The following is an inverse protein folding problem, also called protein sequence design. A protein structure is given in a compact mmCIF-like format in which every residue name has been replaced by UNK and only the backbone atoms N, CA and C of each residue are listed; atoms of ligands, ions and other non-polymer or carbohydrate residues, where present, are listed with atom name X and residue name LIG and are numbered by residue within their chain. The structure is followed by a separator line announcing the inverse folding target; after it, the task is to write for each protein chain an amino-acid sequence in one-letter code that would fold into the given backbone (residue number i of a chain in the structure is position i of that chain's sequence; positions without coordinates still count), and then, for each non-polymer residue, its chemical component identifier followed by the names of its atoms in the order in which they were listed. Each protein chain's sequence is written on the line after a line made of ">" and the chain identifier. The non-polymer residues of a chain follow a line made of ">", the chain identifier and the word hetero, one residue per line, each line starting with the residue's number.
data_IF_223895732033
#
_entry.id   IF_223895732033
#
_cell.length_a   1.000
_cell.length_b   1.000
_cell.length_c   1.000
_cell.angle_alpha   90.00
_cell.angle_beta   90.00
_cell.angle_gamma   90.00
#
_symmetry.space_group_name_H-M   'P 1'
#
loop_
_entity.id
_entity.type
_entity.pdbx_description
1 polymer ?
#
# COMPACT_ATOMS: atom_id res chain seq x y z
N UNK A 1 -8.79 -4.44 13.79
CA UNK A 1 -7.91 -4.22 15.15
C UNK A 1 -7.32 -3.14 15.10
N UNK A 2 -7.41 -2.10 15.83
CA UNK A 2 -6.76 -1.13 16.25
C UNK A 2 -5.29 -1.03 17.10
N UNK A 3 -4.47 -0.55 16.84
CA UNK A 3 -3.23 -0.65 17.22
C UNK A 3 -2.50 0.36 17.72
N UNK A 4 -2.30 1.14 18.47
CA UNK A 4 -1.21 2.75 19.26
C UNK A 4 -0.29 2.18 18.75
N UNK A 5 0.28 3.13 18.52
CA UNK A 5 2.14 3.49 18.57
C UNK A 5 2.22 3.53 19.83
N UNK A 6 3.57 3.01 20.43
CA UNK A 6 4.16 3.61 21.74
C UNK A 6 4.76 5.22 21.78
N UNK A 7 4.88 5.60 20.72
CA UNK A 7 5.66 6.56 20.46
C UNK A 7 4.84 7.73 21.11
N UNK A 8 3.25 7.94 20.92
CA UNK A 8 2.42 9.02 21.28
C UNK A 8 2.14 8.54 23.03
N UNK A 9 1.93 7.55 22.85
CA UNK A 9 0.98 6.88 23.89
C UNK A 9 1.28 6.38 25.55
N UNK A 10 3.17 6.54 25.78
CA UNK A 10 3.75 5.50 26.90
C UNK A 10 3.41 6.32 28.45
N UNK A 11 2.12 5.58 28.74
CA UNK A 11 1.50 5.76 29.87
C UNK A 11 2.47 5.19 31.23
N UNK A 12 3.22 4.24 30.87
CA UNK A 12 4.43 3.91 32.05
C UNK A 12 5.81 4.68 31.64
N UNK A 13 5.50 5.89 30.96
CA UNK A 13 6.71 6.68 31.16
C UNK A 13 7.14 7.28 32.33
N UNK A 14 8.38 7.40 33.28
CA UNK A 14 8.30 8.38 34.56
C UNK A 14 7.73 9.73 33.99
N UNK A 15 7.26 10.17 34.91
CA UNK A 15 6.41 11.40 34.81
C UNK A 15 4.77 11.98 34.36
N UNK A 16 4.39 10.32 33.71
CA UNK A 16 3.30 10.18 33.02
C UNK A 16 1.98 10.54 34.03
N UNK A 17 1.20 11.40 33.68
CA UNK A 17 0.12 11.64 34.42
C UNK A 17 -1.10 10.45 34.21
N UNK A 18 -1.33 9.35 35.23
CA UNK A 18 -2.68 8.80 34.81
C UNK A 18 -3.88 8.89 34.19
N UNK A 19 -4.33 10.20 34.71
CA UNK A 19 -5.25 10.71 34.31
C UNK A 19 -5.64 11.50 33.20
N UNK A 20 -4.41 12.10 32.19
CA UNK A 20 -4.15 12.52 31.01
C UNK A 20 -3.88 11.28 29.93
N UNK A 21 -3.52 9.81 30.80
CA UNK A 21 -3.39 8.24 29.55
C UNK A 21 -4.59 7.97 29.17
N UNK A 22 -5.09 9.45 28.19
CA UNK A 22 -6.44 8.91 27.15
C UNK A 22 -5.81 9.30 25.98
N UNK A 23 -6.53 8.43 24.87
CA UNK A 23 -5.94 9.19 23.63
C UNK A 23 -7.42 9.00 23.02
N UNK A 24 -7.76 9.59 22.33
CA UNK A 24 -9.23 9.97 21.82
C UNK A 24 -8.68 9.79 19.91
N UNK A 25 -9.08 8.43 19.22
CA UNK A 25 -9.38 7.97 18.08
C UNK A 25 -10.68 9.37 17.51
N UNK A 26 -9.95 10.40 16.21
CA UNK A 26 -10.99 10.77 15.36
C UNK A 26 -10.71 10.43 14.10
N UNK A 27 -12.18 10.07 13.30
CA UNK A 27 -12.15 10.04 12.00
C UNK A 27 -12.00 11.07 11.64
N UNK A 28 -10.66 11.64 10.26
CA UNK A 28 -10.84 12.92 10.21
C UNK A 28 -11.64 12.57 8.61
N UNK A 29 -10.68 11.03 8.06
CA UNK A 29 -11.36 11.28 6.49
C UNK A 29 -11.97 9.81 6.14
N UNK A 30 -12.89 9.49 5.88
CA UNK A 30 -13.04 7.77 5.58
C UNK A 30 -13.07 7.79 4.27
N UNK A 31 -11.98 7.12 3.65
CA UNK A 31 -11.67 6.36 2.35
C UNK A 31 -12.45 5.17 1.72
N UNK A 32 -13.13 4.31 0.67
CA UNK A 32 -13.65 3.37 0.71
C UNK A 32 -12.08 2.23 0.36
N UNK A 33 -11.63 1.02 0.80
CA UNK A 33 -11.10 0.28 0.33
C UNK A 33 -10.64 0.14 -1.16
N UNK A 34 -12.02 0.60 -2.06
CA UNK A 34 -11.70 -0.30 -4.12
C UNK A 34 -10.73 1.47 -3.99
N UNK A 35 -11.43 2.30 -3.51
CA UNK A 35 -10.56 3.48 -3.96
C UNK A 35 -8.96 3.29 -3.48
N UNK A 36 -9.13 2.98 -2.40
CA UNK A 36 -7.42 2.82 -1.84
C UNK A 36 -6.57 1.85 -2.52
N UNK A 37 -7.76 1.18 -2.35
CA UNK A 37 -7.07 -0.67 -3.36
C UNK A 37 -6.41 -0.01 -4.60
N UNK A 38 -7.67 0.35 -5.60
CA UNK A 38 -7.27 1.26 -6.92
C UNK A 38 -6.14 1.42 -7.21
N UNK A 39 -5.77 2.45 -6.38
CA UNK A 39 -4.76 3.64 -6.45
C UNK A 39 -3.65 2.96 -6.23
N UNK A 40 -3.39 2.20 -5.25
CA UNK A 40 -2.15 1.64 -4.86
C UNK A 40 -1.62 0.47 -6.12
N UNK A 41 -2.58 -0.36 -6.85
CA UNK A 41 -2.78 -1.04 -7.83
C UNK A 41 -2.53 -0.43 -8.82
N UNK A 42 -2.58 0.53 -9.02
CA UNK A 42 -2.64 1.39 -9.96
C UNK A 42 -0.88 1.83 -10.14
N UNK A 43 -0.78 2.22 -9.00
CA UNK A 43 0.64 2.91 -9.26
C UNK A 43 1.63 1.65 -8.79
N UNK A 44 1.53 0.28 -8.57
CA UNK A 44 2.49 -0.69 -8.69
C UNK A 44 2.45 -1.69 -10.56
N UNK A 45 1.27 -1.39 -11.50
CA UNK A 45 1.21 -1.62 -12.08
C UNK A 45 2.07 -0.11 -13.60
N UNK A 46 2.13 0.73 -13.08
CA UNK A 46 2.92 2.11 -13.82
C UNK A 46 4.21 1.96 -13.77
N UNK A 47 4.38 1.74 -12.24
CA UNK A 47 5.68 1.39 -11.97
C UNK A 47 6.13 0.15 -12.84
N UNK A 48 5.76 -1.01 -12.79
CA UNK A 48 5.81 -2.57 -13.18
C UNK A 48 5.86 -2.10 -15.22
N UNK A 49 5.00 -1.25 -15.46
CA UNK A 49 5.09 -0.86 -17.26
C UNK A 49 6.35 -0.34 -17.58
N UNK A 50 7.03 0.44 -16.87
CA UNK A 50 8.50 0.99 -17.06
C UNK A 50 9.77 0.57 -16.46
N UNK A 51 9.51 -0.62 -16.05
CA UNK A 51 10.77 -1.67 -15.58
C UNK A 51 10.31 -3.27 -16.48
N UNK A 52 9.74 -4.05 -15.75
CA UNK A 52 9.53 -5.46 -15.97
C UNK A 52 8.12 -5.57 -16.77
N UNK A 53 7.48 -5.62 -17.40
CA UNK A 53 5.94 -5.68 -17.47
C UNK A 53 5.29 -6.57 -17.29
N UNK A 54 6.14 -7.46 -16.06
CA UNK A 54 4.94 -8.61 -16.15
C UNK A 54 3.37 -7.99 -15.82
N UNK A 55 3.11 -7.79 -15.62
CA UNK A 55 1.52 -7.65 -15.76
C UNK A 55 1.08 -7.29 -17.38
N UNK A 56 1.58 -7.22 -18.17
CA UNK A 56 1.32 -7.15 -19.66
C UNK A 56 1.51 -8.82 -20.11
N UNK A 57 2.24 -9.43 -18.96
CA UNK A 57 2.10 -10.93 -19.47
C UNK A 57 0.66 -11.98 -18.90
N UNK A 58 0.16 -11.43 -18.01
CA UNK A 58 -0.76 -11.80 -17.36
C UNK A 58 -1.93 -12.18 -18.64
N UNK A 59 -2.67 -12.84 -18.02
CA UNK A 59 -4.15 -13.23 -18.90
C UNK A 59 -5.08 -12.24 -18.49
N UNK A 60 -5.53 -11.45 -19.57
CA UNK A 60 -5.94 -10.05 -19.53
C UNK A 60 -7.13 -10.01 -18.74
N UNK A 61 -7.99 -9.18 -18.28
CA UNK A 61 -9.64 -9.47 -17.95
C UNK A 61 -10.41 -9.62 -19.25
N UNK A 62 -10.98 -10.71 -19.15
CA UNK A 62 -11.84 -11.02 -20.14
C UNK A 62 -13.04 -9.94 -19.98
N UNK A 63 -13.12 -9.67 -21.68
CA UNK A 63 -13.58 -8.14 -22.11
C UNK A 63 -14.57 -7.49 -20.90
N UNK A 64 -14.26 -6.13 -20.41
CA UNK A 64 -14.97 -5.33 -19.66
C UNK A 64 -14.50 -5.81 -17.80
N UNK A 65 -13.86 -6.53 -17.77
CA UNK A 65 -13.24 -7.01 -16.04
C UNK A 65 -12.59 -6.06 -15.54
N UNK A 66 -12.54 -5.40 -14.54
CA UNK A 66 -11.40 -4.76 -13.58
C UNK A 66 -10.46 -5.93 -13.54
N UNK A 67 -8.88 -5.52 -13.31
CA UNK A 67 -7.85 -5.71 -12.84
C UNK A 67 -8.19 -6.87 -12.12
N UNK A 68 -7.19 -8.64 -12.72
CA UNK A 68 -8.17 -9.94 -11.52
C UNK A 68 -7.21 -9.73 -10.91
N UNK A 69 -7.24 -9.45 -9.69
CA UNK A 69 -6.31 -9.09 -7.97
C UNK A 69 -6.30 -10.81 -7.71
N UNK A 70 -7.15 -11.40 -7.99
CA UNK A 70 -7.04 -12.46 -7.53
C UNK A 70 -6.52 -14.08 -8.40
N UNK A 71 -5.87 -13.14 -9.73
CA UNK A 71 -5.12 -14.76 -10.34
C UNK A 71 -3.48 -14.40 -9.87
N UNK A 72 -3.66 -15.86 -10.12
CA UNK A 72 -1.97 -15.90 -9.47
C UNK A 72 -1.15 -15.05 -10.51
N UNK A 73 -1.33 -14.93 -11.43
CA UNK A 73 -0.03 -14.39 -12.54
C UNK A 73 -0.32 -12.64 -11.34
N UNK A 74 -1.27 -12.13 -11.52
CA UNK A 74 -1.18 -10.59 -10.92
C UNK A 74 -0.71 -10.80 -9.75
N UNK A 75 -1.05 -11.72 -8.36
CA UNK A 75 -0.01 -11.79 -7.38
C UNK A 75 0.74 -11.32 -7.39
N UNK A 76 1.99 -12.61 -8.49
CA UNK A 76 3.37 -12.84 -8.46
C UNK A 76 3.68 -11.35 -8.87
N UNK A 77 3.26 -11.09 -10.02
CA UNK A 77 3.77 -9.80 -10.69
C UNK A 77 3.92 -8.44 -9.41
N UNK A 78 2.56 -8.45 -8.73
CA UNK A 78 2.48 -7.51 -7.89
C UNK A 78 3.95 -7.78 -6.60
N UNK A 79 3.86 -9.03 -6.09
CA UNK A 79 5.06 -9.10 -4.98
C UNK A 79 6.43 -8.65 -6.01
N UNK A 80 6.62 -9.14 -6.88
CA UNK A 80 7.66 -9.23 -7.74
C UNK A 80 8.21 -7.61 -8.12
N UNK A 81 7.05 -6.92 -8.19
CA UNK A 81 7.46 -5.45 -8.06
C UNK A 81 7.55 -4.52 -7.26
N UNK A 82 6.59 -4.77 -6.30
CA UNK A 82 7.13 -4.11 -4.83
C UNK A 82 8.63 -4.33 -4.07
N UNK A 83 8.48 -5.97 -4.29
CA UNK A 83 10.01 -6.34 -3.32
C UNK A 83 10.94 -6.53 -4.09
N UNK A 84 10.65 -6.71 -5.70
CA UNK A 84 11.70 -7.00 -6.37
C UNK A 84 11.41 -8.82 -6.85
N UNK A 85 12.27 -9.14 -7.89
CA UNK A 85 12.49 -10.35 -8.56
C UNK A 85 12.92 -11.44 -7.63
N UNK A 86 14.02 -11.60 -7.16
CA UNK A 86 14.44 -12.18 -6.04
C UNK A 86 13.72 -12.79 -4.67
N UNK A 87 12.87 -12.24 -4.06
CA UNK A 87 12.57 -12.07 -3.44
C UNK A 87 11.49 -13.00 -3.53
N UNK A 88 10.80 -13.28 -4.28
CA UNK A 88 9.76 -14.53 -4.92
C UNK A 88 10.34 -15.73 -4.99
N UNK A 89 12.22 -15.62 -5.44
CA UNK A 89 12.72 -17.63 -5.65
C UNK A 89 12.75 -17.58 -4.33
N UNK A 90 13.04 -18.97 -4.10
CA UNK A 90 13.16 -19.82 -3.14
C UNK A 90 14.75 -19.60 -2.07
N UNK A 91 14.91 -19.47 -1.10
CA UNK A 91 15.97 -18.62 -0.42
C UNK A 91 16.34 -17.08 -1.00
N UNK A 92 15.25 -16.42 -1.53
CA UNK A 92 15.34 -15.15 -1.96
C UNK A 92 15.39 -14.20 -0.35
N UNK A 93 16.05 -13.53 -1.13
CA UNK A 93 15.95 -12.11 0.19
C UNK A 93 15.42 -10.97 -0.14
N UNK A 94 14.74 -10.33 0.63
CA UNK A 94 13.89 -9.04 0.44
C UNK A 94 15.44 -7.99 0.71
N UNK A 95 15.80 -7.28 -0.04
CA UNK A 95 16.87 -5.83 -0.32
C UNK A 95 16.49 -5.04 -0.11
N UNK A 96 16.81 -3.89 0.35
CA UNK A 96 16.38 -2.12 0.17
C UNK A 96 16.86 -2.24 -1.24
N UNK A 97 16.22 -1.28 -1.86
CA UNK A 97 16.05 -0.86 -3.14
C UNK A 97 16.01 -2.01 -4.31
N UNK A 98 15.55 -2.99 -4.36
CA UNK A 98 15.38 -3.91 -5.31
C UNK A 98 13.94 -3.93 -6.19
N UNK A 99 13.00 -3.44 -5.16
CA UNK A 99 11.35 -3.28 -6.49
C UNK A 99 11.26 -2.25 -5.67
N UNK A 100 9.67 -1.55 -6.46
CA UNK A 100 9.54 -0.19 -6.16
C UNK A 100 9.83 0.87 -4.97
N UNK A 101 10.58 1.59 -5.12
CA UNK A 101 10.82 2.67 -4.00
C UNK A 101 9.62 2.92 -2.94
N UNK A 102 10.32 2.54 -1.76
CA UNK A 102 9.25 2.42 -0.19
C UNK A 102 8.57 4.22 -0.52
N UNK A 103 9.12 5.09 -0.76
CA UNK A 103 8.59 6.83 -0.71
C UNK A 103 7.37 6.59 -2.03
N UNK A 104 7.48 5.59 -2.96
CA UNK A 104 6.71 6.01 -4.29
C UNK A 104 5.31 5.34 -3.55
N UNK A 105 5.64 3.42 -3.17
CA UNK A 105 4.51 3.15 -2.35
C UNK A 105 3.69 4.04 -1.23
N UNK A 106 4.78 4.59 -0.72
CA UNK A 106 4.12 5.80 0.52
C UNK A 106 3.19 6.51 0.10
N UNK A 107 3.71 7.43 -1.21
CA UNK A 107 2.78 7.97 -1.75
C UNK A 107 2.00 7.26 -2.64
N UNK A 108 1.70 6.41 -2.67
CA UNK A 108 0.46 5.62 -3.43
C UNK A 108 -0.58 5.02 -2.20
N UNK A 109 -0.30 5.28 -1.11
CA UNK A 109 -1.07 4.51 -0.04
C UNK A 109 -1.47 6.07 0.51
N UNK A 110 -0.59 7.22 0.66
CA UNK A 110 -1.29 8.28 1.47
C UNK A 110 -2.26 8.75 0.19
N UNK A 111 -1.97 8.84 -0.87
CA UNK A 111 -2.51 9.56 -1.81
C UNK A 111 -4.04 9.73 -1.77
N UNK A 112 -4.76 8.73 -1.85
CA UNK A 112 -6.22 8.52 -0.71
C UNK A 112 -6.69 9.43 -0.05
N UNK A 113 -5.98 9.71 1.31
CA UNK A 113 -6.07 10.36 2.61
C UNK A 113 -5.92 11.61 2.02
N UNK A 114 -5.20 12.72 1.00
CA UNK A 114 -4.88 13.87 0.73
C UNK A 114 -5.92 15.03 0.93
N UNK A 115 -5.67 16.00 1.08
CA UNK A 115 -6.68 16.58 0.44
C UNK A 115 -7.35 16.70 -1.39
N UNK A 116 -8.63 16.90 -1.71
CA UNK A 116 -8.87 16.86 -2.85
C UNK A 116 -8.61 17.57 -3.98
N UNK A 117 -7.57 18.59 -3.50
CA UNK A 117 -6.84 19.59 -4.25
C UNK A 117 -5.72 18.84 -4.75
N UNK A 118 -5.22 17.63 -3.93
CA UNK A 118 -4.09 16.79 -4.16
C UNK A 118 -4.38 15.19 -4.66
N UNK A 119 -5.69 14.88 -4.46
CA UNK A 119 -5.70 13.37 -4.36
C UNK A 119 -6.97 13.54 -5.54
N UNK A 120 -7.04 12.54 -6.77
CA UNK A 120 -8.36 12.13 -7.48
C UNK A 120 -9.52 11.47 -6.44
N UNK A 121 -10.80 11.74 -7.02
CA UNK A 121 -12.08 11.57 -5.98
C UNK A 121 -12.48 9.91 -6.21
N UNK A 122 -12.40 9.14 -5.24
CA UNK A 122 -13.16 7.56 -5.13
C UNK A 122 -14.50 8.42 -5.47
N UNK A 123 -15.38 8.09 -6.59
CA UNK A 123 -16.95 8.18 -6.96
C UNK A 123 -17.35 6.71 -7.05
#
# INVERSE_FOLDING_TARGET
>A
MWYSTTRAGWCDAPGADPATCTWRATVDKIVNKSCSDDIVHQAVEDYDAEHDACFSTCPGPVTGSKRNTSSVCWIYCFYQTVMGKETIMPGGKARPNVGMPLAELDAAFLKPFLPESQGKRGQ
#
